data_IF_420547506961
#
_entry.id   IF_420547506961
#
_cell.length_a   1.000
_cell.length_b   1.000
_cell.length_c   1.000
_cell.angle_alpha   90.00
_cell.angle_beta   90.00
_cell.angle_gamma   90.00
#
_symmetry.space_group_name_H-M   'P 1'
#
loop_
_entity.id
_entity.type
_entity.pdbx_description
1 polymer ?
#
# COMPACT_ATOMS: atom_id res chain seq x y z
N UNK A 1 -2.78 14.79 -41.07
CA UNK A 1 -3.12 13.47 -40.88
C UNK A 1 -1.50 12.78 -40.75
N UNK A 2 -1.00 12.33 -39.10
CA UNK A 2 -2.06 11.78 -38.55
C UNK A 2 -1.12 12.37 -36.91
N UNK A 3 -1.79 12.77 -36.33
CA UNK A 3 -0.92 13.40 -34.80
C UNK A 3 -1.42 11.83 -33.94
N UNK A 4 -0.81 11.45 -32.90
CA UNK A 4 -1.30 10.81 -31.62
C UNK A 4 0.01 9.60 -31.64
N UNK A 5 1.12 9.52 -31.10
CA UNK A 5 1.95 9.18 -29.78
C UNK A 5 2.38 10.27 -28.93
N UNK A 6 2.20 10.35 -27.73
CA UNK A 6 2.33 10.66 -26.54
C UNK A 6 1.94 10.38 -25.43
N UNK A 7 2.24 9.43 -25.31
CA UNK A 7 1.84 8.41 -23.93
C UNK A 7 2.90 8.76 -23.19
N UNK A 8 2.58 9.82 -22.28
CA UNK A 8 3.08 10.20 -21.18
C UNK A 8 2.57 9.75 -20.25
N UNK A 9 2.98 8.55 -19.91
CA UNK A 9 2.57 8.00 -18.41
C UNK A 9 3.22 9.41 -17.84
N UNK A 10 2.42 9.30 -16.40
CA UNK A 10 2.96 10.27 -15.52
C UNK A 10 4.25 9.28 -14.53
N UNK A 11 5.18 9.88 -14.84
CA UNK A 11 6.15 9.02 -13.82
C UNK A 11 6.19 10.10 -12.72
N UNK A 12 5.80 9.71 -11.95
CA UNK A 12 5.46 9.44 -10.46
C UNK A 12 6.52 10.05 -9.75
N UNK A 13 7.44 11.22 -9.91
CA UNK A 13 8.65 11.75 -10.08
C UNK A 13 8.20 11.63 -8.08
N UNK A 14 9.09 10.50 -7.58
CA UNK A 14 9.59 10.17 -6.03
C UNK A 14 9.99 11.30 -5.47
N UNK A 15 8.91 12.28 -5.28
CA UNK A 15 9.03 12.84 -3.85
C UNK A 15 7.61 12.91 -3.10
N UNK A 16 7.76 12.02 -2.32
CA UNK A 16 6.22 11.90 -1.15
C UNK A 16 6.20 13.52 -0.99
N UNK A 17 5.01 14.36 -0.62
CA UNK A 17 5.30 15.55 -0.15
C UNK A 17 5.57 15.26 1.17
N UNK A 18 6.31 16.56 2.31
CA UNK A 18 6.30 17.27 3.33
C UNK A 18 4.86 17.46 3.47
N UNK A 19 3.99 16.06 4.08
CA UNK A 19 3.07 16.32 4.47
C UNK A 19 2.92 16.36 6.24
N UNK A 20 1.88 16.48 6.82
CA UNK A 20 2.14 15.83 7.86
C UNK A 20 1.03 14.13 7.64
N UNK A 21 1.74 13.48 8.27
CA UNK A 21 1.59 11.71 8.49
C UNK A 21 1.32 11.48 9.94
N UNK A 22 0.77 10.18 9.92
CA UNK A 22 0.38 9.53 11.19
C UNK A 22 1.05 8.51 11.47
N UNK A 23 1.58 8.29 12.46
CA UNK A 23 2.38 6.94 12.73
C UNK A 23 1.51 5.98 13.05
N UNK A 24 1.31 4.43 12.65
CA UNK A 24 0.08 3.60 13.34
C UNK A 24 1.01 2.47 13.04
N UNK A 25 1.28 1.61 14.13
CA UNK A 25 2.34 0.66 14.56
C UNK A 25 3.43 0.56 13.97
N UNK A 26 4.12 1.76 13.89
CA UNK A 26 5.51 1.84 13.29
C UNK A 26 5.47 2.31 11.67
N UNK A 27 4.10 1.99 11.14
CA UNK A 27 4.05 2.76 9.95
C UNK A 27 3.55 4.14 10.05
N UNK A 28 4.45 4.56 8.61
CA UNK A 28 3.59 5.82 8.36
C UNK A 28 2.60 5.53 6.98
N UNK A 29 1.51 6.73 7.75
CA UNK A 29 0.21 6.63 6.60
C UNK A 29 -0.32 7.78 6.39
N UNK A 30 -0.98 8.19 5.15
CA UNK A 30 -1.05 9.29 4.69
C UNK A 30 -1.91 9.62 3.62
N UNK A 31 -3.07 10.59 3.19
CA UNK A 31 -4.22 10.31 1.95
C UNK A 31 -3.70 11.57 1.43
N UNK A 32 -4.20 12.07 0.09
CA UNK A 32 -4.09 13.30 -0.08
C UNK A 32 -5.09 13.84 0.16
N UNK A 33 -6.03 13.67 -0.10
CA UNK A 33 -7.31 14.51 0.83
C UNK A 33 -7.99 14.09 2.19
N UNK A 34 -7.38 13.19 2.88
CA UNK A 34 -8.01 12.57 3.95
C UNK A 34 -9.37 11.82 4.32
N UNK A 35 -9.85 11.26 3.14
CA UNK A 35 -10.60 10.47 2.62
C UNK A 35 -10.58 9.25 3.72
N UNK A 36 -12.10 9.71 4.92
CA UNK A 36 -12.23 8.26 5.88
C UNK A 36 -12.26 7.10 5.77
N UNK A 37 -12.39 6.80 4.02
CA UNK A 37 -12.59 5.66 3.38
C UNK A 37 -11.09 4.95 3.29
N UNK A 38 -10.38 6.01 2.66
CA UNK A 38 -8.95 5.50 2.66
C UNK A 38 -8.68 5.42 3.71
N UNK A 39 -8.20 6.17 4.44
CA UNK A 39 -8.01 6.18 5.93
C UNK A 39 -8.22 4.75 6.56
N UNK A 40 -9.31 4.52 6.93
CA UNK A 40 -10.14 3.00 7.00
C UNK A 40 -9.27 2.24 6.19
N UNK A 41 -8.96 2.00 5.57
CA UNK A 41 -8.61 0.48 4.84
C UNK A 41 -6.90 0.87 4.70
N UNK A 42 -6.13 2.04 4.90
CA UNK A 42 -4.50 1.67 5.47
C UNK A 42 -4.36 1.56 6.89
N UNK A 43 -5.40 1.78 7.73
CA UNK A 43 -5.80 1.31 8.84
C UNK A 43 -5.59 0.12 9.40
N UNK A 44 -6.71 -0.31 8.89
CA UNK A 44 -7.09 -2.29 8.52
C UNK A 44 -5.96 -2.64 7.95
N UNK A 45 -5.00 -2.73 7.24
CA UNK A 45 -4.38 -2.78 6.94
C UNK A 45 -2.88 -2.66 7.61
N UNK A 46 -2.50 -1.16 8.06
CA UNK A 46 -1.59 -1.48 9.16
C UNK A 46 -2.02 -2.46 10.52
N UNK A 47 -2.55 -2.99 11.05
CA UNK A 47 -3.92 -3.79 12.14
C UNK A 47 -3.25 -5.17 11.71
N UNK A 48 -3.31 -5.58 10.11
CA UNK A 48 -3.50 -6.76 9.95
C UNK A 48 -2.06 -7.23 9.61
N UNK A 49 -1.19 -6.42 9.10
CA UNK A 49 0.56 -6.28 9.46
C UNK A 49 0.86 -6.20 10.54
N UNK A 50 0.64 -6.12 11.55
CA UNK A 50 0.80 -5.85 12.76
C UNK A 50 0.54 -7.41 13.46
N UNK A 51 -0.23 -7.86 13.14
CA UNK A 51 -0.93 -8.96 13.79
C UNK A 51 -0.04 -10.20 13.24
N UNK A 52 0.38 -10.53 11.91
CA UNK A 52 1.54 -10.72 12.12
C UNK A 52 3.03 -10.48 12.10
N UNK A 53 3.21 -9.72 12.37
CA UNK A 53 4.40 -9.36 12.98
C UNK A 53 4.96 -8.49 11.93
N UNK A 54 5.24 -8.08 10.91
CA UNK A 54 5.36 -7.44 9.89
C UNK A 54 5.83 -6.10 9.55
N UNK A 55 5.03 -5.40 10.75
CA UNK A 55 5.40 -4.00 10.70
C UNK A 55 6.35 -2.97 10.20
N UNK A 56 7.63 -4.09 10.78
CA UNK A 56 8.75 -3.11 10.68
C UNK A 56 9.41 -3.40 9.02
N UNK A 57 8.65 -4.17 8.18
CA UNK A 57 8.57 -4.16 6.04
C UNK A 57 8.64 -3.46 5.96
N UNK A 58 7.52 -2.64 6.74
CA UNK A 58 6.41 -1.34 5.73
C UNK A 58 7.14 -0.16 6.40
N UNK A 59 7.66 1.05 5.68
CA UNK A 59 8.03 2.22 5.93
C UNK A 59 6.94 2.98 5.53
N UNK A 60 5.95 2.96 4.49
CA UNK A 60 5.02 3.75 4.37
C UNK A 60 3.63 3.35 3.91
N UNK A 61 2.52 4.19 4.04
CA UNK A 61 1.13 3.94 3.14
C UNK A 61 0.95 5.05 2.57
N UNK A 62 0.81 4.89 1.36
CA UNK A 62 0.11 6.36 0.95
C UNK A 62 -1.39 6.43 0.12
N UNK A 63 -2.18 6.82 -0.03
CA UNK A 63 -3.38 7.11 -0.57
C UNK A 63 -3.29 7.78 -1.82
N UNK A 64 -3.44 7.83 -3.00
CA UNK A 64 -3.53 8.74 -4.00
C UNK A 64 -5.14 8.52 -4.27
N UNK A 65 -5.79 9.34 -3.74
CA UNK A 65 -7.63 9.38 -4.51
C UNK A 65 -7.73 9.58 -5.62
N UNK A 66 -7.15 10.29 -6.33
CA UNK A 66 -7.05 10.49 -8.13
C UNK A 66 -7.22 9.15 -8.55
N UNK A 67 -6.09 8.87 -8.13
CA UNK A 67 -5.50 7.15 -9.06
C UNK A 67 -6.38 5.99 -8.09
N UNK A 68 -7.40 6.29 -7.23
CA UNK A 68 -8.00 5.21 -6.37
C UNK A 68 -6.79 4.25 -6.01
N UNK A 69 -5.77 4.61 -6.05
CA UNK A 69 -4.36 3.79 -5.15
C UNK A 69 -3.71 3.73 -4.06
N UNK A 70 -3.22 2.86 -3.47
CA UNK A 70 -2.52 2.72 -1.78
C UNK A 70 -1.23 2.76 -2.59
N UNK A 71 -0.33 3.33 -2.31
CA UNK A 71 1.13 2.96 -2.64
C UNK A 71 1.51 2.24 -1.11
N UNK A 72 2.20 0.77 -1.19
CA UNK A 72 2.75 0.56 -0.05
C UNK A 72 4.18 0.66 -0.29
N UNK A 73 5.11 1.12 0.55
CA UNK A 73 6.36 1.22 0.96
C UNK A 73 6.77 0.29 1.41
N UNK A 74 7.79 -1.12 0.89
CA UNK A 74 8.90 -1.25 1.97
C UNK A 74 10.12 -0.33 2.41
N UNK A 75 10.93 -1.45 3.60
CA UNK A 75 11.94 -0.90 3.75
C UNK A 75 12.76 -0.79 2.65
N UNK A 76 13.96 -0.14 2.62
CA UNK A 76 14.97 -0.81 1.86
C UNK A 76 15.91 -1.69 2.59
N UNK A 77 15.67 -3.02 1.39
CA UNK A 77 16.45 -4.57 1.68
C UNK A 77 17.34 -4.64 1.63
N UNK A 78 18.83 -4.99 1.47
CA UNK A 78 19.58 -5.71 0.97
C UNK A 78 19.61 -6.76 -0.03
N UNK A 79 19.62 -6.06 -1.50
CA UNK A 79 19.45 -7.44 -2.34
C UNK A 79 19.70 -8.91 -2.25
N UNK A 80 20.59 -9.13 -1.41
CA UNK A 80 21.32 -10.57 -1.23
C UNK A 80 19.98 -11.46 -0.17
N UNK A 81 18.86 -10.69 0.30
CA UNK A 81 17.70 -11.05 1.14
C UNK A 81 16.62 -11.88 0.41
N UNK A 82 16.25 -13.26 0.44
CA UNK A 82 15.42 -14.22 -0.03
C UNK A 82 14.64 -13.91 1.01
N UNK A 83 13.57 -12.36 0.67
CA UNK A 83 12.62 -12.14 1.58
C UNK A 83 11.45 -12.43 0.76
N UNK A 84 11.19 -13.65 -0.37
CA UNK A 84 9.77 -13.49 -0.82
C UNK A 84 8.39 -14.17 0.25
N UNK A 85 8.59 -14.84 1.43
CA UNK A 85 7.55 -14.51 1.87
C UNK A 85 7.19 -13.91 2.88
N UNK A 86 7.50 -13.00 3.54
CA UNK A 86 7.73 -11.58 3.98
C UNK A 86 6.59 -10.99 3.17
N UNK A 87 7.16 -10.53 1.64
CA UNK A 87 6.26 -9.80 0.87
C UNK A 87 5.01 -10.04 0.43
N UNK A 88 4.86 -11.32 0.45
CA UNK A 88 4.18 -11.93 -0.38
C UNK A 88 3.09 -12.38 1.19
N UNK A 89 3.20 -12.26 2.13
CA UNK A 89 2.28 -12.09 3.21
C UNK A 89 1.93 -11.02 3.41
N UNK A 90 2.43 -9.80 3.37
CA UNK A 90 2.34 -8.37 3.13
C UNK A 90 1.26 -8.17 2.21
N UNK A 91 1.86 -7.98 0.86
CA UNK A 91 0.53 -8.27 -0.10
C UNK A 91 -0.53 -9.23 -0.13
N UNK A 92 -0.47 -10.61 0.61
CA UNK A 92 -2.12 -10.92 1.32
C UNK A 92 -2.66 -10.28 2.19
N UNK A 93 -2.32 -9.20 2.84
CA UNK A 93 -2.39 -8.48 3.95
C UNK A 93 -3.23 -6.87 3.45
N UNK A 94 -2.83 -6.62 2.12
CA UNK A 94 -2.75 -5.63 1.22
C UNK A 94 -4.24 -6.15 0.95
N UNK A 95 -4.19 -7.38 0.00
CA UNK A 95 -5.57 -8.05 -0.31
C UNK A 95 -6.58 -8.68 -0.17
N UNK A 96 -6.49 -8.48 1.23
CA UNK A 96 -7.45 -8.27 2.37
C UNK A 96 -8.38 -6.71 3.12
N UNK A 97 -7.55 -5.99 2.58
CA UNK A 97 -7.43 -4.74 3.27
C UNK A 97 -8.34 -3.25 2.41
N UNK A 98 -7.45 -3.22 1.33
CA UNK A 98 -7.14 -2.38 0.39
C UNK A 98 -7.84 -2.63 -1.16
N UNK A 99 -8.43 -1.63 -1.86
CA UNK A 99 -9.49 -1.80 -2.71
C UNK A 99 -8.40 -2.08 -4.27
N UNK A 100 -7.31 -1.32 -4.07
CA UNK A 100 -6.37 -1.32 -4.94
C UNK A 100 -4.99 -0.65 -4.65
N UNK A 101 -4.08 -1.09 -4.67
CA UNK A 101 -2.52 -0.87 -4.39
C UNK A 101 -1.41 -1.51 -5.13
N UNK A 102 -0.59 -1.08 -4.93
CA UNK A 102 0.74 -0.84 -5.61
C UNK A 102 2.00 -1.22 -4.64
N UNK A 103 2.74 -2.48 -4.90
CA UNK A 103 3.39 -3.21 -4.20
C UNK A 103 4.62 -3.72 -5.27
N UNK A 104 5.97 -3.11 -4.69
CA UNK A 104 6.79 -3.22 -5.69
C UNK A 104 7.11 -3.09 -7.76
N UNK A 105 6.22 -2.09 -7.55
CA UNK A 105 5.67 -1.91 -8.87
C UNK A 105 4.48 -2.74 -9.71
N UNK A 106 4.06 -3.35 -8.77
CA UNK A 106 3.09 -4.76 -9.28
C UNK A 106 1.67 -4.09 -8.63
N UNK A 107 0.43 -3.94 -9.31
CA UNK A 107 -0.34 -3.09 -8.94
C UNK A 107 -1.79 -4.51 -8.29
N UNK A 108 -2.32 -4.57 -7.22
CA UNK A 108 -2.69 -5.75 -6.79
C UNK A 108 -4.36 -5.16 -6.57
N UNK A 109 -5.18 -5.94 -6.47
CA UNK A 109 -6.49 -5.48 -5.97
C UNK A 109 -7.01 -6.16 -4.49
N UNK A 110 -8.14 -5.43 -3.65
CA UNK A 110 -8.75 -6.34 -2.83
C UNK A 110 -9.16 -8.10 -3.35
N UNK A 111 -9.18 -9.18 -2.60
CA UNK A 111 -9.60 -10.33 -2.99
C UNK A 111 -10.65 -10.33 -2.42
N UNK A 112 -11.90 -10.26 -3.46
CA UNK A 112 -13.04 -10.51 -2.38
C UNK A 112 -13.44 -11.99 -1.75
N UNK A 113 -12.83 -12.78 -1.99
CA UNK A 113 -13.00 -14.51 -1.14
C UNK A 113 -12.08 -14.86 -0.69
N UNK A 114 -10.85 -14.13 -0.09
CA UNK A 114 -10.39 -13.84 0.93
C UNK A 114 -10.40 -12.92 2.47
N UNK A 115 -11.12 -11.47 1.78
CA UNK A 115 -11.43 -10.47 2.29
C UNK A 115 -13.04 -10.95 3.14
N UNK A 116 -13.66 -12.18 2.93
CA UNK A 116 -14.86 -12.26 3.36
C UNK A 116 -14.49 -13.63 4.12
N UNK A 117 -13.38 -14.35 4.31
CA UNK A 117 -13.43 -15.40 5.19
C UNK A 117 -12.36 -15.08 6.17
N UNK A 118 -11.51 -14.15 5.82
CA UNK A 118 -10.40 -14.03 6.99
C UNK A 118 -10.60 -12.45 7.45
N UNK A 119 -10.52 -12.52 8.79
CA UNK A 119 -10.66 -11.26 9.53
C UNK A 119 -10.27 -11.49 10.77
N UNK A 120 -8.84 -10.65 10.93
CA UNK A 120 -8.56 -10.43 12.21
C UNK A 120 -9.21 -9.63 13.28
N UNK A 121 -9.67 -10.13 14.12
CA UNK A 121 -10.60 -10.13 15.62
C UNK A 121 -10.04 -9.16 16.25
N UNK A 122 -10.26 -8.21 17.04
CA UNK A 122 -9.41 -7.12 17.79
C UNK A 122 -9.15 -8.53 18.96
#
# INVERSE_FOLDING_TARGET
MSELVNTTLPEITKQIREGEFETIFGINIWSRYDDDTELYQMLQFCKYVNKIGLTEWVDETFYDSKASLCFIKLIEIDEDSNCSYEIDAIRTMAALTIEQFELEGIIGHRNPYLSSAIKFQL
#
